data_IF_492790611386
#
_entry.id   IF_492790611386
#
_cell.length_a   1.000
_cell.length_b   1.000
_cell.length_c   1.000
_cell.angle_alpha   90.00
_cell.angle_beta   90.00
_cell.angle_gamma   90.00
#
_symmetry.space_group_name_H-M   'P 1'
#
loop_
_entity.id
_entity.type
_entity.pdbx_description
1 polymer ?
#
# COMPACT_ATOMS: atom_id res chain seq x y z
N UNK A 1 5.37 -19.95 -4.96
CA UNK A 1 3.79 -19.60 -5.27
C UNK A 1 3.32 -18.90 -4.11
N UNK A 2 3.80 -19.73 -2.63
CA UNK A 2 2.74 -18.81 -2.04
C UNK A 2 3.18 -17.20 -1.26
N UNK A 3 4.50 -16.87 -1.63
CA UNK A 3 5.01 -15.74 -1.55
C UNK A 3 5.08 -15.06 -2.75
N UNK A 4 4.34 -14.80 -4.04
CA UNK A 4 3.94 -14.40 -5.12
C UNK A 4 2.34 -14.06 -4.73
N UNK A 5 1.74 -14.97 -3.95
CA UNK A 5 0.44 -14.60 -3.72
C UNK A 5 0.31 -13.60 -2.37
N UNK A 6 1.14 -13.76 -1.74
CA UNK A 6 1.45 -13.10 0.07
C UNK A 6 1.55 -11.98 -0.33
N UNK A 7 2.74 -11.57 -1.44
CA UNK A 7 3.36 -10.02 -2.13
C UNK A 7 1.85 -9.93 -2.51
N UNK A 8 1.26 -9.78 -3.70
CA UNK A 8 0.27 -9.55 -4.02
C UNK A 8 -1.05 -8.68 -3.47
N UNK A 9 -1.24 -9.86 -2.21
CA UNK A 9 -2.19 -9.61 -1.33
C UNK A 9 -1.88 -8.46 -0.86
N UNK A 10 -0.90 -8.35 -0.05
CA UNK A 10 -0.49 -6.86 0.44
C UNK A 10 -0.15 -5.90 -0.31
N UNK A 11 0.14 -6.10 -1.55
CA UNK A 11 0.51 -4.83 -2.80
C UNK A 11 -0.91 -4.26 -2.99
N UNK A 12 -1.91 -5.32 -3.14
CA UNK A 12 -3.27 -4.70 -2.98
C UNK A 12 -3.92 -4.47 -1.78
N UNK A 13 -3.92 -4.87 -1.12
CA UNK A 13 -4.21 -4.08 0.20
C UNK A 13 -3.59 -2.53 0.51
N UNK A 14 -1.84 -2.33 0.62
CA UNK A 14 -1.16 -1.32 0.46
C UNK A 14 -1.92 -0.34 -0.52
N UNK A 15 -2.15 -0.68 -1.38
CA UNK A 15 -2.78 0.26 -2.60
C UNK A 15 -4.06 0.98 -2.52
N UNK A 16 -5.24 -0.15 -1.55
CA UNK A 16 -6.21 0.60 -1.19
C UNK A 16 -6.04 1.33 0.05
N UNK A 17 -5.30 0.73 0.54
CA UNK A 17 -5.53 1.60 2.04
C UNK A 17 -4.74 2.72 1.69
N UNK A 18 -3.67 2.70 1.10
CA UNK A 18 -3.00 4.21 0.26
C UNK A 18 -3.79 4.88 -0.07
N UNK A 19 -5.17 4.84 -1.17
CA UNK A 19 -5.95 5.40 -1.54
C UNK A 19 -7.01 5.90 -0.91
N UNK A 20 -7.62 5.39 0.33
CA UNK A 20 -8.33 5.39 1.56
C UNK A 20 -7.80 6.78 1.79
N UNK A 21 -6.42 6.61 2.77
CA UNK A 21 -6.15 7.76 3.37
C UNK A 21 -5.90 8.54 2.41
N UNK A 22 -5.49 8.48 1.19
CA UNK A 22 -5.01 9.64 0.35
C UNK A 22 -6.26 10.66 0.16
N UNK A 23 -7.57 9.64 -0.07
CA UNK A 23 -9.04 10.66 -0.42
C UNK A 23 -9.31 11.16 0.90
N UNK A 24 -9.23 10.77 1.95
CA UNK A 24 -9.19 11.49 3.12
C UNK A 24 -8.68 12.81 3.24
N UNK A 25 -7.47 12.37 3.15
CA UNK A 25 -6.33 13.45 3.46
C UNK A 25 -6.21 14.73 2.22
N UNK A 26 -7.59 14.16 1.14
CA UNK A 26 -7.25 14.87 0.16
C UNK A 26 -7.86 16.58 0.51
N UNK A 27 -9.08 16.35 1.23
CA UNK A 27 -9.82 17.23 1.57
C UNK A 27 -9.22 18.79 2.16
N UNK A 28 -7.79 18.06 2.87
CA UNK A 28 -6.97 18.91 3.69
C UNK A 28 -5.58 19.50 3.01
N UNK A 29 -5.23 18.56 2.19
CA UNK A 29 -3.73 18.80 2.25
C UNK A 29 -3.31 18.28 0.62
N UNK A 30 -2.08 18.75 0.37
CA UNK A 30 -1.62 18.07 -1.23
C UNK A 30 -0.68 17.15 -0.95
N UNK A 31 -0.78 16.46 -0.15
CA UNK A 31 -0.25 15.28 -0.02
C UNK A 31 -1.26 13.47 -0.17
N UNK A 32 -1.81 13.75 -1.44
CA UNK A 32 -2.16 12.29 -1.56
C UNK A 32 -1.60 11.13 -2.29
N UNK A 33 -0.59 11.22 -2.94
CA UNK A 33 0.55 11.11 -3.98
C UNK A 33 1.48 10.29 -3.10
N UNK A 34 1.81 11.07 -1.79
CA UNK A 34 2.87 10.71 -0.87
C UNK A 34 1.83 9.22 0.25
N UNK A 35 1.00 9.71 0.33
CA UNK A 35 -0.28 8.57 0.87
C UNK A 35 -0.27 7.24 0.11
N UNK A 36 -0.94 7.90 -1.15
CA UNK A 36 -1.27 6.21 -2.18
C UNK A 36 0.76 5.62 -2.48
N UNK A 37 1.49 6.44 -2.38
CA UNK A 37 3.43 5.66 -2.45
C UNK A 37 3.21 4.96 -1.67
N UNK A 38 3.16 5.43 -0.07
CA UNK A 38 3.53 5.02 1.03
C UNK A 38 2.87 3.62 1.03
N UNK A 39 1.06 3.42 0.63
CA UNK A 39 0.49 1.94 1.04
C UNK A 39 1.51 1.44 -0.28
N UNK A 40 1.65 1.41 -1.35
CA UNK A 40 1.89 0.47 -1.94
C UNK A 40 3.36 -0.14 -1.88
N UNK A 41 4.57 0.85 -1.38
CA UNK A 41 5.85 0.46 -0.73
C UNK A 41 5.64 -0.25 0.49
N UNK A 42 4.66 -0.12 1.29
CA UNK A 42 4.36 -0.39 2.42
C UNK A 42 3.89 -2.17 2.31
N UNK A 43 3.17 -2.18 1.22
CA UNK A 43 2.13 -3.39 0.67
C UNK A 43 3.58 -4.14 -0.02
N UNK A 44 4.40 -3.54 -0.72
CA UNK A 44 5.89 -4.52 -0.66
C UNK A 44 6.62 -5.25 0.30
N UNK A 45 7.03 -3.53 0.96
CA UNK A 45 7.91 -4.28 2.05
C UNK A 45 6.71 -5.57 2.61
N UNK A 46 6.04 -5.46 3.25
CA UNK A 46 5.46 -6.82 4.06
C UNK A 46 5.20 -7.76 3.25
N UNK A 47 5.16 -7.69 1.85
CA UNK A 47 4.90 -9.04 1.35
C UNK A 47 6.20 -9.48 1.30
N UNK A 48 7.20 -8.55 1.03
CA UNK A 48 8.38 -9.35 0.74
C UNK A 48 9.08 -9.76 2.36
N UNK A 49 8.43 -9.39 2.94
CA UNK A 49 9.00 -10.00 5.00
C UNK A 49 8.07 -11.35 4.82
N UNK A 50 6.97 -11.42 4.33
CA UNK A 50 6.18 -12.19 4.85
C UNK A 50 6.67 -13.64 3.86
N UNK A 51 7.46 -13.19 2.87
CA UNK A 51 8.01 -14.38 2.21
C UNK A 51 9.49 -15.11 2.40
N UNK A 52 9.95 -14.19 3.68
CA UNK A 52 11.00 -14.74 4.57
C UNK A 52 10.58 -15.23 5.39
#
# INVERSE_FOLDING_TARGET
MRCFLNLTLNVALGTLAGFGIADAVTAHSLAPLYYESSGVIGGILAGAAGCL
#
